data_IF_556939705547
#
_entry.id   IF_556939705547
#
_cell.length_a   1.000
_cell.length_b   1.000
_cell.length_c   1.000
_cell.angle_alpha   90.00
_cell.angle_beta   90.00
_cell.angle_gamma   90.00
#
_symmetry.space_group_name_H-M   'P 1'
#
loop_
_entity.id
_entity.type
_entity.pdbx_description
1 polymer ?
#
# COMPACT_ATOMS: atom_id res chain seq x y z
N UNK A 1 18.96 -24.34 11.71
CA UNK A 1 18.58 -24.32 10.98
C UNK A 1 18.34 -22.92 10.35
N UNK A 2 19.42 -22.55 8.91
CA UNK A 2 19.42 -21.12 9.17
C UNK A 2 18.27 -20.30 8.35
N UNK A 3 17.54 -19.32 8.80
CA UNK A 3 17.14 -18.86 8.14
C UNK A 3 17.50 -18.21 6.71
N UNK A 4 16.25 -18.60 6.07
CA UNK A 4 15.92 -18.58 4.37
C UNK A 4 16.52 -17.15 4.27
N UNK A 5 17.22 -16.90 3.35
CA UNK A 5 17.79 -15.45 2.49
C UNK A 5 16.27 -15.67 1.62
N UNK A 6 15.23 -15.52 1.62
CA UNK A 6 14.01 -15.39 0.37
C UNK A 6 14.58 -14.50 -0.45
N UNK A 7 14.30 -15.24 -1.68
CA UNK A 7 13.88 -14.91 -3.48
C UNK A 7 12.30 -14.39 -3.40
N UNK A 8 11.86 -13.63 -2.92
CA UNK A 8 10.39 -13.54 -3.46
C UNK A 8 9.94 -13.06 -5.06
N UNK A 9 8.68 -13.45 -5.07
CA UNK A 9 8.10 -13.20 -6.45
C UNK A 9 6.71 -13.37 -5.85
N UNK A 10 5.89 -12.46 -7.15
CA UNK A 10 4.44 -12.01 -6.87
C UNK A 10 4.12 -12.97 -7.71
N UNK A 11 2.79 -13.76 -6.56
CA UNK A 11 1.84 -14.58 -7.17
C UNK A 11 0.76 -14.23 -6.93
N UNK A 12 -0.62 -15.16 -7.45
CA UNK A 12 -1.71 -14.90 -7.22
C UNK A 12 -2.30 -13.04 -7.74
N UNK A 13 -1.58 -12.77 -9.01
CA UNK A 13 -1.92 -11.56 -9.44
C UNK A 13 -3.25 -11.12 -10.04
N UNK A 14 -3.88 -10.43 -9.41
CA UNK A 14 -5.45 -10.00 -10.28
C UNK A 14 -4.97 -7.91 -10.35
N UNK A 15 -5.45 -7.69 -11.30
CA UNK A 15 -5.80 -6.69 -11.62
C UNK A 15 -6.90 -6.11 -11.72
N UNK A 16 -7.28 -4.29 -11.17
CA UNK A 16 -8.16 -4.12 -10.52
C UNK A 16 -8.16 -2.62 -10.27
N UNK A 17 -8.72 -2.24 -9.75
CA UNK A 17 -8.91 -0.74 -9.23
C UNK A 17 -8.78 -0.72 -7.62
N UNK A 18 -8.50 0.63 -7.14
CA UNK A 18 -8.53 0.97 -5.71
C UNK A 18 -9.35 1.89 -5.32
N UNK A 19 -10.87 1.55 -5.46
CA UNK A 19 -11.72 2.70 -4.92
C UNK A 19 -11.28 3.29 -3.72
N UNK A 20 -12.01 4.35 -3.65
CA UNK A 20 -11.78 4.96 -1.98
C UNK A 20 -12.71 6.16 -1.89
N UNK A 21 -13.54 5.85 -0.89
CA UNK A 21 -14.89 6.39 -0.65
C UNK A 21 -14.65 7.21 1.01
N UNK A 22 -15.65 8.18 1.16
CA UNK A 22 -15.87 9.01 2.04
C UNK A 22 -17.05 9.16 2.50
N UNK A 23 -17.08 9.25 4.30
CA UNK A 23 -18.21 9.44 4.93
C UNK A 23 -18.08 10.97 4.73
N UNK A 24 -19.20 11.44 3.94
CA UNK A 24 -19.74 13.46 4.07
C UNK A 24 -20.31 13.79 5.95
N UNK A 25 -20.63 12.81 6.77
CA UNK A 25 -20.85 13.30 8.04
C UNK A 25 -19.97 13.20 9.10
N UNK A 26 -19.22 12.42 8.84
CA UNK A 26 -17.46 11.91 10.19
C UNK A 26 -16.31 12.35 9.45
N UNK A 27 -16.42 12.09 7.72
CA UNK A 27 -14.79 12.36 7.09
C UNK A 27 -14.55 11.19 7.39
N UNK A 28 -15.03 10.39 7.50
CA UNK A 28 -14.36 8.98 7.55
C UNK A 28 -13.91 8.47 6.33
N UNK A 29 -12.83 7.56 5.91
CA UNK A 29 -12.66 7.23 4.34
C UNK A 29 -12.14 5.31 4.91
N UNK A 30 -12.36 4.85 3.22
CA UNK A 30 -12.54 3.85 3.03
C UNK A 30 -12.14 3.42 1.74
N UNK A 31 -11.05 2.30 1.82
CA UNK A 31 -10.57 1.96 0.50
C UNK A 31 -10.80 0.75 0.21
N UNK A 32 -11.45 0.04 -0.99
CA UNK A 32 -11.16 -1.43 -1.29
C UNK A 32 -10.97 -1.79 -2.47
N UNK A 33 -10.64 -3.05 -2.74
CA UNK A 33 -10.01 -3.09 -4.19
C UNK A 33 -11.39 -3.77 -5.07
N UNK A 34 -11.29 -3.58 -6.49
CA UNK A 34 -12.34 -3.68 -7.24
C UNK A 34 -11.68 -4.45 -8.27
N UNK A 35 -12.38 -5.70 -9.10
CA UNK A 35 -11.72 -6.31 -9.62
C UNK A 35 -12.93 -6.19 -11.05
N UNK A 36 -13.57 -5.30 -11.08
CA UNK A 36 -14.73 -5.15 -11.78
C UNK A 36 -13.88 -4.36 -12.84
N UNK A 37 -14.22 -4.81 -14.40
CA UNK A 37 -13.72 -3.93 -16.03
C UNK A 37 -13.86 -2.48 -15.44
N UNK A 38 -14.71 -1.81 -14.81
CA UNK A 38 -14.82 -0.28 -14.89
C UNK A 38 -15.01 -0.20 -13.04
N UNK A 39 -14.31 0.93 -12.45
CA UNK A 39 -14.55 0.91 -11.04
C UNK A 39 -15.91 0.98 -10.11
N UNK A 40 -16.47 0.51 -9.55
CA UNK A 40 -17.89 1.28 -9.18
C UNK A 40 -18.16 2.41 -9.01
N UNK A 41 -19.03 2.90 -8.67
CA UNK A 41 -19.13 4.73 -8.57
C UNK A 41 -20.59 4.63 -8.11
N UNK A 42 -20.56 4.47 -6.89
CA UNK A 42 -21.57 4.24 -6.13
C UNK A 42 -21.62 5.57 -4.80
N UNK A 43 -23.03 5.61 -4.59
CA UNK A 43 -23.02 5.95 -2.98
C UNK A 43 -24.41 5.46 -2.30
N UNK A 44 -24.21 5.51 -1.20
CA UNK A 44 -25.17 4.34 -0.38
C UNK A 44 -24.71 5.03 1.42
N UNK A 45 -26.00 4.58 2.26
CA UNK A 45 -25.96 4.66 3.60
C UNK A 45 -25.23 3.22 4.07
N UNK A 46 -24.95 3.73 5.11
CA UNK A 46 -24.61 2.16 6.11
C UNK A 46 -24.20 2.63 7.05
N UNK A 47 -25.93 2.26 8.05
CA UNK A 47 -26.03 3.36 9.40
C UNK A 47 -26.01 4.68 9.56
N UNK A 48 -25.21 5.20 10.37
CA UNK A 48 -25.14 6.50 10.11
C UNK A 48 -23.93 7.24 8.99
N UNK A 49 -23.37 6.60 8.25
CA UNK A 49 -22.51 7.21 7.44
C UNK A 49 -23.36 6.75 5.97
N UNK A 50 -22.93 8.04 5.38
CA UNK A 50 -23.47 8.17 3.70
C UNK A 50 -22.11 8.20 3.18
N UNK A 51 -21.88 7.59 2.65
CA UNK A 51 -20.48 6.98 1.25
C UNK A 51 -20.77 7.46 0.20
N UNK A 52 -19.85 8.12 -0.18
CA UNK A 52 -19.76 8.53 -1.61
C UNK A 52 -18.38 8.33 -2.20
N UNK A 53 -18.20 8.24 -3.03
CA UNK A 53 -17.43 7.71 -4.13
C UNK A 53 -16.32 9.24 -4.07
N UNK A 54 -15.39 9.05 -4.31
CA UNK A 54 -14.14 9.93 -4.25
C UNK A 54 -13.31 9.67 -4.98
N UNK A 55 -12.81 8.76 -5.69
CA UNK A 55 -11.76 8.49 -6.53
C UNK A 55 -11.56 6.92 -6.95
N UNK A 56 -11.16 6.39 -8.05
CA UNK A 56 -10.27 5.50 -8.25
C UNK A 56 -8.81 5.09 -9.34
N UNK A 57 -7.94 4.46 -8.24
CA UNK A 57 -6.48 4.14 -9.10
C UNK A 57 -6.85 3.01 -9.73
N UNK A 58 -6.13 2.48 -11.01
CA UNK A 58 -6.00 1.29 -11.51
C UNK A 58 -4.55 0.61 -10.39
N UNK A 59 -4.84 -0.33 -10.52
CA UNK A 59 -3.89 -1.35 -9.17
C UNK A 59 -4.27 -2.53 -9.66
N UNK A 60 -3.15 -3.07 -8.43
CA UNK A 60 -3.15 -5.03 -8.78
C UNK A 60 -3.09 -5.46 -7.19
N UNK A 61 -3.85 -6.74 -6.76
CA UNK A 61 -3.02 -7.27 -5.75
C UNK A 61 -2.32 -8.31 -6.15
N UNK A 62 -1.55 -9.18 -5.27
CA UNK A 62 -0.77 -10.09 -4.96
C UNK A 62 -0.50 -10.78 -4.05
N UNK A 63 0.14 -12.21 -4.21
CA UNK A 63 0.76 -12.22 -3.11
C UNK A 63 1.97 -12.75 -3.28
N UNK A 64 3.08 -13.14 -2.40
CA UNK A 64 4.44 -12.85 -2.27
C UNK A 64 5.11 -14.32 -2.18
N UNK A 65 5.50 -15.10 -2.82
CA UNK A 65 5.94 -16.41 -2.64
C UNK A 65 7.57 -16.26 -2.97
N UNK A 66 8.17 -17.29 -1.79
CA UNK A 66 9.87 -17.28 -2.29
C UNK A 66 10.07 -18.80 -2.35
N UNK A 67 10.64 -18.88 -3.48
CA UNK A 67 11.21 -19.47 -4.65
C UNK A 67 12.13 -20.51 -4.02
N UNK A 68 13.29 -19.93 -2.85
CA UNK A 68 14.09 -20.72 -2.43
C UNK A 68 13.44 -22.09 -0.81
N UNK A 69 12.25 -21.41 -0.50
CA UNK A 69 11.95 -22.28 0.72
C UNK A 69 9.95 -22.67 0.70
N UNK A 70 9.27 -22.19 -0.82
CA UNK A 70 8.20 -22.26 -1.00
C UNK A 70 7.15 -21.43 0.28
N UNK A 71 7.73 -20.61 0.69
CA UNK A 71 7.07 -19.64 1.72
C UNK A 71 6.10 -18.55 0.97
N UNK A 72 4.71 -18.82 1.79
CA UNK A 72 3.90 -17.63 0.85
C UNK A 72 3.57 -16.80 2.01
N UNK A 73 3.16 -15.90 1.47
CA UNK A 73 2.72 -14.42 2.60
C UNK A 73 1.31 -14.15 1.65
N UNK A 74 0.44 -14.09 2.11
CA UNK A 74 -0.65 -13.42 1.69
C UNK A 74 -0.81 -11.59 2.10
N UNK A 75 -1.14 -11.46 0.66
CA UNK A 75 -1.10 -10.03 0.86
C UNK A 75 -2.36 -9.11 0.44
N UNK A 76 -3.78 -9.92 1.41
CA UNK A 76 -5.18 -10.04 0.62
C UNK A 76 -5.48 -8.40 1.87
N UNK A 77 -4.82 -8.49 2.88
CA UNK A 77 -4.97 -7.32 4.06
C UNK A 77 -4.39 -5.92 2.95
N UNK A 78 -3.49 -5.69 1.96
CA UNK A 78 -3.20 -4.88 1.38
C UNK A 78 -4.11 -4.63 0.00
N UNK A 79 -4.96 -3.64 -0.10
CA UNK A 79 -5.94 -2.77 -1.03
C UNK A 79 -4.86 -2.30 -2.17
N UNK A 80 -3.92 -1.62 -1.76
CA UNK A 80 -2.92 -0.86 -3.06
C UNK A 80 -1.31 -0.46 -2.19
N UNK A 81 -0.56 0.12 -3.22
CA UNK A 81 0.47 0.64 -2.65
C UNK A 81 0.23 2.13 -3.28
N UNK A 82 1.27 3.07 -2.57
CA UNK A 82 0.49 4.07 -2.66
C UNK A 82 2.17 4.65 -2.56
N UNK A 83 2.71 5.60 -3.21
CA UNK A 83 4.06 5.93 -3.57
C UNK A 83 3.60 7.34 -2.60
N UNK A 84 4.20 7.65 -1.46
CA UNK A 84 3.82 9.20 -0.78
C UNK A 84 5.23 10.17 -1.25
N UNK A 85 4.82 11.32 -1.45
CA UNK A 85 4.71 12.73 -1.17
C UNK A 85 4.71 13.82 -0.24
N UNK A 86 4.35 12.91 0.44
CA UNK A 86 4.43 13.57 2.41
C UNK A 86 5.21 14.67 2.68
N UNK A 87 4.94 15.58 2.80
CA UNK A 87 6.48 16.30 3.26
C UNK A 87 6.10 16.78 5.26
N UNK A 88 4.62 16.53 5.38
CA UNK A 88 4.77 16.83 6.63
C UNK A 88 4.90 16.57 7.90
N UNK A 89 5.91 16.94 8.63
CA UNK A 89 6.77 16.36 10.01
C UNK A 89 5.94 15.91 10.93
N UNK A 90 4.98 16.38 11.02
CA UNK A 90 3.79 15.83 11.72
C UNK A 90 3.19 15.32 11.45
N UNK A 91 3.14 14.49 10.12
CA UNK A 91 3.10 12.71 10.06
C UNK A 91 4.25 11.58 10.36
N UNK A 92 4.00 10.76 10.79
CA UNK A 92 5.16 9.87 10.29
C UNK A 92 5.70 9.22 9.05
N UNK A 93 4.83 9.29 8.36
CA UNK A 93 5.08 9.17 7.03
C UNK A 93 6.50 10.60 6.24
N UNK A 94 5.64 11.57 6.83
CA UNK A 94 5.87 12.81 6.07
C UNK A 94 7.84 13.05 6.86
N UNK A 95 7.86 12.66 8.14
CA UNK A 95 9.04 12.67 8.96
C UNK A 95 9.76 11.42 8.04
N UNK A 96 8.78 10.28 7.81
CA UNK A 96 10.28 9.11 7.53
C UNK A 96 10.57 9.90 6.23
N UNK A 97 9.77 10.31 4.90
CA UNK A 97 10.14 10.91 4.07
C UNK A 97 11.39 11.57 4.06
N UNK A 98 11.71 12.89 5.10
CA UNK A 98 12.34 13.74 4.94
C UNK A 98 13.18 13.14 5.80
N UNK A 99 13.81 12.30 6.53
CA UNK A 99 14.87 11.67 7.02
C UNK A 99 15.42 10.85 5.65
N UNK A 100 15.12 10.29 4.50
CA UNK A 100 15.59 9.47 3.11
C UNK A 100 16.82 10.23 2.49
N UNK A 101 17.69 9.38 2.14
CA UNK A 101 18.51 9.96 1.14
C UNK A 101 17.62 10.65 -0.51
N UNK A 102 18.79 11.04 -1.50
CA UNK A 102 17.72 11.28 -2.51
C UNK A 102 17.68 10.10 -3.25
N UNK A 103 16.37 10.04 -3.61
CA UNK A 103 16.09 8.82 -4.54
C UNK A 103 16.00 7.45 -3.58
N UNK A 104 15.43 7.43 -2.17
CA UNK A 104 14.47 6.90 -1.66
C UNK A 104 13.53 7.02 -2.36
N UNK A 105 12.37 5.77 -2.09
CA UNK A 105 10.97 5.42 -2.36
C UNK A 105 10.23 5.43 -1.08
N UNK A 106 9.53 5.88 -0.60
CA UNK A 106 8.43 5.44 0.65
C UNK A 106 7.08 4.83 0.07
N UNK A 107 6.65 3.81 0.25
CA UNK A 107 5.29 3.31 -0.42
C UNK A 107 4.41 3.13 1.32
N UNK A 108 2.94 3.36 0.65
CA UNK A 108 2.14 3.56 1.66
C UNK A 108 1.28 2.28 1.50
N UNK A 109 1.35 1.05 2.32
CA UNK A 109 0.51 0.26 2.14
C UNK A 109 -1.33 0.08 2.72
N UNK A 110 -1.73 0.56 2.02
CA UNK A 110 -3.14 0.86 1.98
C UNK A 110 -4.06 -0.14 2.68
N UNK A 111 -4.66 -0.46 3.91
CA UNK A 111 -5.81 -1.52 4.26
C UNK A 111 -6.93 -1.06 4.05
N UNK A 112 -7.87 -2.06 4.10
CA UNK A 112 -9.63 -1.53 3.96
C UNK A 112 -9.90 -0.44 4.96
N UNK A 113 -9.74 -0.28 6.24
CA UNK A 113 -9.97 0.43 7.05
C UNK A 113 -9.05 1.72 7.27
N UNK A 114 -9.33 2.95 6.09
CA UNK A 114 -8.26 3.39 6.23
C UNK A 114 -8.00 4.56 7.72
N UNK A 115 -9.34 4.54 8.39
CA UNK A 115 -9.78 5.27 9.75
C UNK A 115 -8.61 4.27 10.80
N UNK A 116 -8.30 3.59 11.07
CA UNK A 116 -6.92 2.87 11.91
C UNK A 116 -8.32 2.22 12.94
N UNK A 117 -9.59 2.63 13.45
CA UNK A 117 -10.44 2.65 14.31
C UNK A 117 -10.64 1.24 15.34
N UNK A 118 -10.54 0.22 13.92
CA UNK A 118 -10.33 -1.17 14.60
C UNK A 118 -9.16 -1.79 15.16
N UNK A 119 -7.74 -1.41 15.20
CA UNK A 119 -6.66 -0.76 15.34
C UNK A 119 -5.58 -2.09 14.47
N UNK A 120 -7.06 -2.16 13.71
CA UNK A 120 -5.86 -3.56 12.72
C UNK A 120 -5.61 -2.75 11.42
N UNK A 121 -4.35 -2.78 11.04
CA UNK A 121 -4.00 -2.53 9.69
C UNK A 121 -3.02 -3.64 8.90
N UNK A 122 -2.20 -3.51 7.47
CA UNK A 122 -1.49 -4.67 7.00
C UNK A 122 -0.45 -5.32 8.23
N UNK A 123 -0.46 -6.56 7.90
CA UNK A 123 0.10 -7.03 8.96
C UNK A 123 1.61 -7.04 8.82
N UNK A 124 2.41 -7.42 9.69
CA UNK A 124 3.77 -6.95 10.10
C UNK A 124 4.42 -7.95 9.35
N UNK A 125 4.20 -9.03 8.79
CA UNK A 125 4.87 -10.24 7.75
C UNK A 125 4.66 -9.29 6.72
N UNK A 126 3.33 -8.91 5.90
CA UNK A 126 3.75 -8.57 4.72
C UNK A 126 4.16 -7.61 4.41
N UNK A 127 4.34 -6.50 5.34
CA UNK A 127 5.23 -5.59 5.45
C UNK A 127 6.83 -5.44 5.08
N UNK A 128 7.17 -6.51 5.73
CA UNK A 128 8.54 -7.08 6.10
C UNK A 128 8.74 -7.64 4.80
N UNK A 129 7.89 -8.66 4.09
CA UNK A 129 7.78 -9.31 3.18
C UNK A 129 8.11 -8.26 2.03
N UNK A 130 6.68 -7.12 1.62
CA UNK A 130 6.83 -6.35 0.70
C UNK A 130 8.65 -5.39 0.98
N UNK A 131 8.97 -4.96 1.77
CA UNK A 131 10.40 -4.53 2.06
C UNK A 131 11.48 -5.34 1.16
N UNK A 132 11.43 -6.81 1.91
CA UNK A 132 12.85 -7.43 1.43
C UNK A 132 12.64 -7.64 -0.31
N UNK A 133 11.16 -7.42 -0.75
CA UNK A 133 10.47 -7.67 -2.30
C UNK A 133 10.91 -6.58 -3.09
N UNK A 134 10.78 -5.48 -2.82
CA UNK A 134 11.40 -3.85 -3.53
C UNK A 134 12.56 -4.09 -3.60
N UNK A 135 13.73 -4.42 -2.45
CA UNK A 135 14.66 -4.23 -2.73
C UNK A 135 15.85 -5.42 -2.86
N UNK A 136 14.91 -6.47 -3.62
CA UNK A 136 15.76 -7.38 -3.68
C UNK A 136 17.12 -7.47 -4.37
N UNK A 137 17.44 -6.58 -5.36
CA UNK A 137 18.36 -6.13 -6.21
C UNK A 137 18.69 -4.42 -6.27
N UNK A 138 18.45 -3.78 -5.12
CA UNK A 138 18.90 -2.48 -4.85
C UNK A 138 20.40 -2.88 -4.51
N UNK A 139 21.58 -2.65 -5.43
CA UNK A 139 22.61 -3.10 -4.76
C UNK A 139 23.24 -1.03 -4.88
N UNK A 140 23.50 -1.08 -3.34
CA UNK A 140 24.54 -0.39 -2.77
C UNK A 140 24.39 1.41 -3.62
N UNK A 141 23.54 2.50 -4.10
CA UNK A 141 23.23 3.22 -4.55
C UNK A 141 22.61 4.60 -3.68
N UNK A 142 22.41 3.92 -2.33
CA UNK A 142 22.08 5.02 -1.13
C UNK A 142 20.82 4.95 -1.35
N UNK A 143 19.71 4.58 -2.63
CA UNK A 143 18.55 4.21 -2.40
C UNK A 143 18.23 3.68 -1.89
N UNK A 144 16.70 3.33 -1.39
CA UNK A 144 15.90 2.14 -0.56
C UNK A 144 14.62 2.40 -1.35
N UNK A 145 13.66 1.33 -0.98
CA UNK A 145 11.89 1.46 -0.99
C UNK A 145 11.37 1.00 0.21
N UNK A 146 11.04 1.83 0.79
CA UNK A 146 10.44 1.53 2.60
C UNK A 146 8.72 1.33 1.98
N UNK A 147 8.43 0.30 2.58
CA UNK A 147 7.28 0.07 2.77
C UNK A 147 6.96 0.35 3.82
N UNK A 148 5.54 1.11 4.23
CA UNK A 148 5.00 1.51 5.69
C UNK A 148 3.49 0.91 5.51
N UNK A 149 2.62 0.53 6.77
CA UNK A 149 1.55 0.45 7.05
C UNK A 149 0.50 1.80 6.89
N UNK A 150 -0.23 1.72 6.45
CA UNK A 150 -1.30 3.20 5.80
C UNK A 150 -1.65 4.00 7.68
N UNK A 151 -1.48 3.06 8.78
CA UNK A 151 -2.07 3.57 10.14
C UNK A 151 -0.63 4.56 10.41
N UNK A 152 0.16 4.55 9.79
CA UNK A 152 1.50 5.88 10.05
C UNK A 152 1.16 7.00 9.30
N UNK A 153 -0.12 7.25 8.13
CA UNK A 153 -0.25 8.36 8.18
C UNK A 153 -1.19 9.15 8.73
N UNK A 154 -0.93 10.31 9.00
CA UNK A 154 -2.38 10.96 9.78
C UNK A 154 -3.73 11.51 8.80
N UNK A 155 -3.35 10.83 7.75
CA UNK A 155 -4.68 10.92 6.48
C UNK A 155 -3.50 10.85 5.25
N UNK A 156 -4.97 9.81 5.17
CA UNK A 156 -4.01 9.68 3.55
C UNK A 156 -4.34 10.63 2.46
N UNK A 157 -5.27 11.47 3.21
CA UNK A 157 -5.97 12.62 1.50
C UNK A 157 -4.65 14.00 1.81
N UNK A 158 -4.03 13.73 3.34
CA UNK A 158 -2.89 14.77 2.85
C UNK A 158 -1.20 14.22 2.68
N UNK A 159 -1.61 12.78 2.44
CA UNK A 159 -0.65 11.90 1.82
C UNK A 159 -0.88 11.56 0.84
N UNK A 160 -0.43 12.59 -0.10
CA UNK A 160 -0.89 12.91 -1.80
C UNK A 160 0.47 11.53 -1.97
N UNK A 161 -0.11 11.20 -3.46
CA UNK A 161 0.71 9.55 -4.29
C UNK A 161 0.20 9.48 -5.20
N UNK A 162 1.29 8.29 -5.53
CA UNK A 162 1.04 7.68 -7.01
C UNK A 162 0.73 6.45 -6.58
N UNK A 163 -0.30 5.71 -6.55
CA UNK A 163 -0.60 4.49 -6.48
C UNK A 163 -0.34 3.64 -7.35
N UNK A 164 0.39 2.44 -7.58
CA UNK A 164 1.07 1.74 -8.23
C UNK A 164 -0.10 1.25 -9.55
N UNK A 165 0.35 1.35 -10.58
CA UNK A 165 -0.33 0.78 -11.56
C UNK A 165 0.36 -0.59 -12.45
N UNK A 166 1.44 -0.26 -12.15
CA UNK A 166 2.12 -1.26 -12.72
C UNK A 166 3.72 -1.72 -12.58
N UNK A 167 4.47 -2.86 -12.87
CA UNK A 167 5.54 -3.48 -12.41
C UNK A 167 6.65 -3.22 -12.55
N UNK A 168 7.31 -1.31 -13.57
CA UNK A 168 8.05 -0.87 -14.22
C UNK A 168 9.42 -0.71 -12.44
N UNK A 169 8.93 -1.16 -11.29
CA UNK A 169 9.34 -0.77 -10.14
C UNK A 169 10.85 -1.81 -10.29
N UNK A 170 10.53 -2.72 -10.91
CA UNK A 170 11.70 -3.95 -11.40
C UNK A 170 12.80 -3.36 -12.27
N UNK A 171 11.96 -2.45 -13.14
CA UNK A 171 13.06 -1.73 -14.35
C UNK A 171 13.51 -0.31 -13.55
N UNK A 172 13.94 -0.13 -12.16
CA UNK A 172 15.06 0.61 -11.80
C UNK A 172 16.16 0.20 -12.18
N UNK A 173 16.70 0.84 -13.52
CA UNK A 173 18.17 0.74 -13.86
C UNK A 173 18.84 1.88 -13.29
#
# INVERSE_FOLDING_TARGET
MSACKHDWFMSNLRHGFLVVEGCWECGARSSFFSAEPIPPIDEYHEGRHFWSFMGSFQTMKFDLECRACGTRISLDDVNGLMLSECKDPGCQVGALNNQQEPGSLVYVALCADSTHTTGECVSGGGIEALNQYFNRNIEDLGRRVIVVPCKMCNSVDKCRGTVIVDVGLTDIE
#
